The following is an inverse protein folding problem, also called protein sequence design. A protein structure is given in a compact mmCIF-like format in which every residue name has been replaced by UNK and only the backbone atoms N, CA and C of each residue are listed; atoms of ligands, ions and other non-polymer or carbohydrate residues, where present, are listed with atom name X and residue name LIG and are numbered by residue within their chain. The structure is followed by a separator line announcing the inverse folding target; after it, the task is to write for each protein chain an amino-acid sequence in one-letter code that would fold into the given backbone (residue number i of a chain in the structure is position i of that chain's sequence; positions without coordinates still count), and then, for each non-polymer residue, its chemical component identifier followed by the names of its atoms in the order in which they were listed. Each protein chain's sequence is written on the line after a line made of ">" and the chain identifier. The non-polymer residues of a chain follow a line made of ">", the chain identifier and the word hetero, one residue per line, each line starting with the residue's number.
data_IF_810161028354
#
_entry.id   IF_810161028354
#
_cell.length_a   1.000
_cell.length_b   1.000
_cell.length_c   1.000
_cell.angle_alpha   90.00
_cell.angle_beta   90.00
_cell.angle_gamma   90.00
#
_symmetry.space_group_name_H-M   'P 1'
#
loop_
_entity.id
_entity.type
_entity.pdbx_description
1 polymer ?
#
# COMPACT_ATOMS: atom_id res chain seq x y z
N UNK A 1 -17.40 19.11 33.44
CA UNK A 1 -18.17 19.68 32.65
C UNK A 1 -16.82 19.36 31.28
N UNK A 2 -15.60 19.53 31.50
CA UNK A 2 -14.56 18.87 30.16
C UNK A 2 -14.39 17.22 29.94
N UNK A 3 -14.53 16.91 30.94
CA UNK A 3 -14.61 15.14 30.76
C UNK A 3 -16.48 14.55 29.65
N UNK A 4 -16.95 15.47 29.59
CA UNK A 4 -18.05 15.06 29.19
C UNK A 4 -18.17 15.35 27.45
N UNK A 5 -17.44 16.76 27.38
CA UNK A 5 -17.15 17.58 25.99
C UNK A 5 -16.57 16.37 25.20
N UNK A 6 -15.11 16.12 26.07
CA UNK A 6 -14.31 15.14 25.30
C UNK A 6 -15.08 13.85 24.82
N UNK A 7 -15.38 13.31 25.91
CA UNK A 7 -16.35 11.74 25.39
C UNK A 7 -17.01 11.67 24.13
N UNK A 8 -17.75 13.19 23.63
CA UNK A 8 -18.84 13.29 22.80
C UNK A 8 -17.48 13.48 21.57
N UNK A 9 -16.71 13.89 21.39
CA UNK A 9 -15.80 14.41 20.86
C UNK A 9 -15.78 12.89 20.28
N UNK A 10 -15.00 12.20 21.34
CA UNK A 10 -14.15 10.87 20.62
C UNK A 10 -15.25 10.42 20.31
N UNK A 11 -16.49 9.93 20.14
CA UNK A 11 -17.18 9.12 20.08
C UNK A 11 -17.64 9.17 18.46
N UNK A 12 -17.71 10.91 17.96
CA UNK A 12 -17.97 11.15 16.44
C UNK A 12 -16.62 11.00 15.89
N UNK A 13 -15.39 11.47 16.26
CA UNK A 13 -13.98 10.82 15.93
C UNK A 13 -13.51 9.74 15.82
N UNK A 14 -14.17 8.91 16.55
CA UNK A 14 -13.93 7.35 16.03
C UNK A 14 -14.89 6.64 15.03
N UNK A 15 -16.15 7.24 15.35
CA UNK A 15 -17.26 6.51 14.28
C UNK A 15 -16.96 7.14 12.88
N UNK A 16 -16.37 8.38 12.57
CA UNK A 16 -16.45 9.27 11.45
C UNK A 16 -15.30 8.95 10.77
N UNK A 17 -13.72 9.01 11.74
CA UNK A 17 -12.53 9.05 10.50
C UNK A 17 -11.82 7.77 10.93
N UNK A 18 -11.69 7.15 11.89
CA UNK A 18 -11.61 5.25 11.88
C UNK A 18 -11.67 4.79 10.48
N UNK A 19 -13.42 4.54 10.27
CA UNK A 19 -13.81 3.73 9.22
C UNK A 19 -12.97 4.46 7.69
N UNK A 20 -12.83 6.04 7.72
CA UNK A 20 -12.18 6.43 6.36
C UNK A 20 -10.33 5.61 6.47
N UNK A 21 -9.90 6.09 7.19
CA UNK A 21 -8.54 5.49 7.59
C UNK A 21 -8.62 3.83 7.44
N UNK A 22 -9.30 3.34 7.65
CA UNK A 22 -9.28 1.87 7.56
C UNK A 22 -9.54 1.39 6.20
N UNK A 23 -10.36 2.44 5.51
CA UNK A 23 -10.77 2.53 3.97
C UNK A 23 -9.45 2.30 3.08
N UNK A 24 -8.80 3.52 4.22
CA UNK A 24 -7.32 4.14 3.01
C UNK A 24 -6.37 2.95 3.09
N UNK A 25 -6.25 2.35 4.39
CA UNK A 25 -5.46 0.87 4.68
C UNK A 25 -5.45 -0.16 3.68
N UNK A 26 -7.24 -0.68 3.28
CA UNK A 26 -7.53 -1.28 2.50
C UNK A 26 -6.99 -1.28 1.11
N UNK A 27 -7.15 0.11 0.73
CA UNK A 27 -6.93 0.32 -0.45
C UNK A 27 -5.08 0.08 -1.06
N UNK A 28 -4.45 0.58 -0.01
CA UNK A 28 -2.79 0.38 0.49
C UNK A 28 -2.68 -0.62 0.25
N UNK A 29 -3.53 -2.43 1.04
CA UNK A 29 -3.26 -3.26 1.17
C UNK A 29 -3.86 -3.40 -0.05
N UNK A 30 -4.61 -3.50 -0.83
CA UNK A 30 -5.04 -4.29 -2.06
C UNK A 30 -3.71 -4.04 -3.03
N UNK A 31 -3.27 -2.78 -3.18
CA UNK A 31 -1.78 -1.78 -3.92
C UNK A 31 -0.58 -2.76 -3.76
N UNK A 32 -0.85 -3.25 -2.18
CA UNK A 32 0.41 -3.81 -2.13
C UNK A 32 0.62 -5.45 -2.54
N UNK A 33 -1.03 -6.13 -2.40
CA UNK A 33 -0.71 -7.28 -3.03
C UNK A 33 -0.64 -7.22 -4.92
N UNK A 34 -1.10 -6.06 -5.67
CA UNK A 34 -0.76 -5.68 -6.75
C UNK A 34 0.44 -5.61 -6.82
N UNK A 35 1.46 -4.95 -6.62
CA UNK A 35 2.71 -4.94 -6.17
C UNK A 35 3.49 -6.22 -6.39
N UNK A 36 3.12 -7.39 -4.90
CA UNK A 36 3.53 -8.45 -5.22
C UNK A 36 2.93 -9.26 -6.54
N UNK A 37 1.92 -9.18 -6.56
CA UNK A 37 1.55 -10.06 -7.74
C UNK A 37 2.17 -9.73 -9.25
N UNK A 38 2.40 -8.41 -9.13
CA UNK A 38 3.37 -7.95 -10.35
C UNK A 38 4.86 -8.37 -10.54
N UNK A 39 5.54 -8.53 -9.12
CA UNK A 39 6.55 -9.09 -9.25
C UNK A 39 6.83 -10.13 -9.51
N UNK A 40 5.43 -11.59 -8.81
CA UNK A 40 5.57 -12.44 -9.25
C UNK A 40 5.34 -13.13 -10.60
N UNK A 41 4.56 -12.28 -11.39
CA UNK A 41 4.68 -12.20 -13.09
C UNK A 41 5.64 -11.97 -13.55
N UNK A 42 6.35 -11.11 -13.36
CA UNK A 42 7.93 -10.73 -14.11
C UNK A 42 8.86 -11.66 -13.32
N UNK A 43 8.77 -12.58 -12.20
CA UNK A 43 9.54 -13.66 -11.89
C UNK A 43 9.65 -15.01 -12.89
N UNK A 44 8.44 -15.37 -12.93
CA UNK A 44 7.45 -16.68 -13.66
C UNK A 44 8.04 -16.13 -14.83
N UNK A 45 7.95 -14.80 -15.36
CA UNK A 45 8.76 -14.90 -16.90
C UNK A 45 9.65 -14.74 -17.16
N UNK A 46 10.64 -14.37 -16.32
CA UNK A 46 12.33 -14.26 -16.60
C UNK A 46 12.62 -15.88 -16.74
N UNK A 47 11.87 -17.01 -15.37
CA UNK A 47 12.04 -18.19 -15.42
C UNK A 47 11.22 -19.02 -16.45
N UNK A 48 10.93 -18.16 -17.15
CA UNK A 48 10.07 -19.24 -18.49
C UNK A 48 9.59 -19.99 -17.87
N UNK A 49 8.62 -20.28 -16.44
CA UNK A 49 7.78 -20.96 -15.79
C UNK A 49 6.34 -20.77 -16.66
N UNK A 50 5.78 -19.84 -17.17
CA UNK A 50 4.46 -18.77 -17.66
C UNK A 50 5.09 -18.40 -18.80
N UNK A 51 3.87 -18.41 -19.79
CA UNK A 51 4.07 -17.85 -21.13
C UNK A 51 3.79 -17.06 -21.65
N UNK A 52 4.15 -15.84 -21.62
CA UNK A 52 3.90 -14.27 -21.41
C UNK A 52 3.12 -13.88 -22.94
N UNK A 53 2.99 -14.79 -23.98
CA UNK A 53 2.37 -14.89 -25.28
C UNK A 53 0.92 -15.17 -24.96
N UNK A 54 0.29 -16.02 -23.60
CA UNK A 54 -1.00 -15.92 -23.64
C UNK A 54 -1.84 -15.18 -22.69
N UNK A 55 -2.70 -15.01 -23.95
CA UNK A 55 -3.66 -13.88 -23.61
C UNK A 55 -4.28 -13.79 -21.92
N UNK A 56 -4.30 -14.57 -21.47
CA UNK A 56 -4.66 -14.10 -20.49
C UNK A 56 -3.47 -13.84 -19.26
N UNK A 57 -2.42 -14.16 -19.29
CA UNK A 57 -1.13 -13.98 -18.74
C UNK A 57 -0.99 -12.42 -19.10
N UNK A 58 -0.76 -12.00 -20.46
CA UNK A 58 -0.56 -10.38 -20.89
C UNK A 58 -1.61 -9.80 -20.47
N UNK A 59 -3.09 -9.95 -20.14
CA UNK A 59 -4.16 -8.89 -19.61
C UNK A 59 -3.49 -8.41 -18.52
N UNK A 60 -3.39 -9.58 -17.38
CA UNK A 60 -3.06 -9.25 -16.13
C UNK A 60 -1.84 -8.73 -16.31
N UNK A 61 -0.60 -9.24 -16.49
CA UNK A 61 0.74 -8.42 -16.40
C UNK A 61 0.15 -6.46 -16.58
N UNK A 62 -0.15 -6.40 -18.58
CA UNK A 62 -1.04 -5.40 -18.21
C UNK A 62 -1.48 -4.48 -17.69
N UNK A 63 -2.58 -5.23 -17.16
CA UNK A 63 -3.44 -4.22 -16.25
C UNK A 63 -2.35 -3.95 -14.60
N UNK A 64 -1.48 -4.90 -14.26
CA UNK A 64 -0.57 -4.78 -13.13
C UNK A 64 0.21 -3.53 -13.35
N UNK A 65 0.38 -3.90 -14.60
CA UNK A 65 1.86 -3.00 -14.80
C UNK A 65 1.02 -1.16 -15.22
N UNK A 66 0.27 -1.48 -15.76
CA UNK A 66 -0.67 0.37 -15.90
C UNK A 66 -1.16 0.86 -14.38
N UNK A 67 -0.96 -0.05 -13.51
CA UNK A 67 -1.19 0.46 -12.10
C UNK A 67 0.23 0.99 -11.48
N UNK A 68 0.96 -0.02 -11.65
CA UNK A 68 2.20 -0.28 -10.62
C UNK A 68 3.54 0.27 -11.11
N UNK A 69 3.47 0.38 -12.62
CA UNK A 69 4.62 0.76 -13.32
C UNK A 69 4.94 3.16 -12.50
N UNK A 70 3.85 3.62 -13.02
CA UNK A 70 4.19 5.05 -12.42
C UNK A 70 4.81 5.35 -11.47
N UNK A 71 4.42 4.48 -10.43
CA UNK A 71 5.12 4.26 -9.08
C UNK A 71 6.74 3.69 -9.30
N UNK A 72 6.75 2.72 -9.68
CA UNK A 72 8.01 2.52 -10.13
C UNK A 72 8.88 3.45 -10.90
N UNK A 73 8.66 3.56 -12.02
CA UNK A 73 9.37 4.95 -12.53
C UNK A 73 9.97 5.74 -12.37
N UNK A 74 8.91 6.59 -11.10
CA UNK A 74 8.87 7.31 -10.33
C UNK A 74 10.13 7.29 -9.39
N UNK A 75 10.22 5.62 -8.25
CA UNK A 75 11.23 5.45 -7.58
C UNK A 75 12.82 5.04 -8.51
N UNK A 76 12.28 4.61 -9.55
CA UNK A 76 13.75 4.09 -10.71
C UNK A 76 14.47 5.42 -10.95
N UNK A 77 14.13 6.85 -10.90
CA UNK A 77 14.49 8.00 -10.89
C UNK A 77 15.77 8.35 -10.13
N UNK A 78 15.61 7.80 -8.51
CA UNK A 78 16.25 7.78 -7.70
C UNK A 78 17.26 6.70 -7.08
N UNK A 79 16.76 5.59 -7.75
CA UNK A 79 17.93 4.40 -7.48
C UNK A 79 18.85 4.38 -8.44
N UNK A 80 20.25 3.97 -8.24
CA UNK A 80 21.54 3.77 -9.01
C UNK A 80 21.22 2.52 -9.91
N UNK A 81 21.78 2.55 -10.66
CA UNK A 81 21.69 1.50 -12.25
C UNK A 81 22.01 0.08 -10.74
N UNK A 82 21.55 -1.02 -10.88
CA UNK A 82 21.60 -2.07 -9.99
C UNK A 82 21.95 -3.29 -10.95
N UNK A 83 22.50 -2.86 -12.34
CA UNK A 83 23.23 -4.05 -13.03
C UNK A 83 21.83 -5.17 -13.36
N UNK A 84 20.88 -4.35 -14.01
CA UNK A 84 19.62 -5.28 -14.57
C UNK A 84 18.48 -6.09 -13.34
N UNK A 85 18.82 -6.00 -12.17
CA UNK A 85 17.61 -6.15 -11.23
C UNK A 85 16.65 -5.13 -10.75
N UNK A 86 15.76 -5.31 -10.89
CA UNK A 86 15.02 -3.81 -10.84
C UNK A 86 14.54 -4.05 -9.25
N UNK A 87 15.08 -3.01 -7.88
CA UNK A 87 14.95 -3.03 -6.75
C UNK A 87 13.44 -1.76 -6.34
N UNK A 88 12.85 -1.15 -7.48
CA UNK A 88 12.11 -0.53 -6.90
C UNK A 88 10.80 -1.02 -6.77
N UNK A 89 10.47 -2.50 -6.96
CA UNK A 89 9.29 -2.83 -6.01
C UNK A 89 9.63 -3.20 -4.74
N UNK A 90 10.83 -3.41 -3.82
CA UNK A 90 11.14 -4.08 -3.35
C UNK A 90 10.90 -2.13 -2.43
N UNK A 91 11.68 -1.26 -2.84
CA UNK A 91 11.52 0.35 -2.20
C UNK A 91 10.13 0.33 -1.87
N UNK A 92 8.99 0.40 -3.40
CA UNK A 92 7.56 0.97 -3.45
C UNK A 92 7.10 0.18 -1.84
N UNK A 93 7.00 -1.48 -1.97
CA UNK A 93 7.17 -2.04 -0.61
C UNK A 93 6.59 -1.63 0.27
N UNK A 94 8.16 -1.21 0.75
CA UNK A 94 8.86 -0.32 1.68
C UNK A 94 7.95 0.97 2.11
N UNK A 95 8.22 2.09 1.29
CA UNK A 95 7.00 2.99 1.27
C UNK A 95 5.49 2.47 1.23
N UNK A 96 5.25 1.96 0.74
CA UNK A 96 3.69 1.52 1.20
C UNK A 96 3.39 0.81 3.11
N UNK A 97 4.36 0.05 2.94
CA UNK A 97 4.65 -0.21 4.66
C UNK A 97 4.75 0.58 5.68
N UNK A 98 5.31 1.77 5.06
CA UNK A 98 5.61 3.09 6.08
C UNK A 98 4.34 4.09 5.88
N UNK A 99 3.38 4.30 4.74
CA UNK A 99 2.45 4.84 5.01
C UNK A 99 0.98 4.42 5.66
N UNK A 100 1.05 2.83 5.25
CA UNK A 100 0.04 2.26 6.12
C UNK A 100 0.41 2.19 7.71
N UNK A 101 2.22 1.73 8.18
CA UNK A 101 1.97 2.00 9.52
C UNK A 101 2.21 3.17 10.33
N UNK A 102 2.19 4.54 9.43
CA UNK A 102 1.41 5.79 9.88
C UNK A 102 0.04 5.85 10.34
N UNK A 103 -0.77 5.67 9.61
CA UNK A 103 -1.80 5.68 9.58
C UNK A 103 -2.11 4.27 10.81
N UNK A 104 -2.24 3.49 10.73
CA UNK A 104 -1.97 2.42 11.74
C UNK A 104 -1.91 3.28 13.55
N UNK A 105 -0.50 3.78 13.74
CA UNK A 105 -0.31 5.11 14.19
C UNK A 105 -1.21 5.83 14.65
N UNK A 106 -1.53 6.27 13.58
CA UNK A 106 -2.56 7.63 13.75
C UNK A 106 -4.15 7.06 14.59
N UNK A 107 -4.41 5.61 13.79
CA UNK A 107 -5.50 5.00 14.48
C UNK A 107 -5.46 4.78 15.41
N UNK A 108 -4.45 4.29 16.42
CA UNK A 108 -3.92 3.70 17.60
C UNK A 108 -4.25 5.63 18.76
N UNK A 109 -3.62 6.01 18.51
CA UNK A 109 -3.51 7.49 18.91
C UNK A 109 -4.84 7.93 19.03
N UNK A 110 -5.86 8.02 17.58
CA UNK A 110 -6.91 8.50 17.72
C UNK A 110 -8.24 7.90 18.85
N UNK A 111 -7.99 6.57 19.13
CA UNK A 111 -8.76 5.36 20.30
C UNK A 111 -8.04 5.73 21.35
N UNK A 112 -6.61 6.24 21.73
CA UNK A 112 -6.30 6.35 22.97
C UNK A 112 -6.18 7.40 23.72
N UNK A 113 -6.21 8.79 22.81
CA UNK A 113 -6.85 9.69 23.35
C UNK A 113 -7.84 10.07 24.00
N UNK A 114 -8.58 9.29 23.74
CA UNK A 114 -9.95 9.88 25.04
C UNK A 114 -9.75 9.55 26.69
N UNK A 115 -8.96 8.56 26.63
CA UNK A 115 -8.85 7.12 27.46
C UNK A 115 -7.63 7.79 28.55
N UNK A 116 -6.54 8.57 28.06
CA UNK A 116 -5.68 9.19 28.45
C UNK A 116 -5.78 10.33 29.80
N UNK A 117 -6.74 11.21 29.70
CA UNK A 117 -7.19 12.95 29.90
C UNK A 117 -8.27 12.57 31.16
#
# INVERSE_FOLDING_TARGET
>A
MISYTKNIVSFFMDIIFKPMLDFVSAVLGLFRWAIIVYVIINLLESFKIINPYSQFVYKIHNFLFSIVEPFLAGIRRFLPNFGGIDLSPVVLLLLVSLIDGIIYQIIIKLILSPIAG
#
